data_IF_898530409274
#
_entry.id   IF_898530409274
#
_cell.length_a   1.000
_cell.length_b   1.000
_cell.length_c   1.000
_cell.angle_alpha   90.00
_cell.angle_beta   90.00
_cell.angle_gamma   90.00
#
_symmetry.space_group_name_H-M   'P 1'
#
loop_
_entity.id
_entity.type
_entity.pdbx_description
1 polymer ?
#
# COMPACT_ATOMS: atom_id res chain seq x y z
N UNK A 1 38.38 -54.50 -28.63
CA UNK A 1 38.37 -53.06 -28.93
C UNK A 1 36.86 -52.52 -28.57
N UNK A 2 36.88 -51.71 -27.15
CA UNK A 2 35.61 -52.06 -26.42
C UNK A 2 35.23 -50.16 -27.11
N UNK A 3 34.20 -50.13 -27.68
CA UNK A 3 33.55 -49.17 -27.90
C UNK A 3 31.84 -48.47 -27.17
N UNK A 4 32.01 -47.69 -26.19
CA UNK A 4 30.72 -47.69 -25.61
C UNK A 4 29.92 -46.37 -26.05
N UNK A 5 29.10 -46.50 -26.82
CA UNK A 5 28.20 -45.04 -27.25
C UNK A 5 27.38 -44.82 -26.27
N UNK A 6 27.35 -43.98 -25.87
CA UNK A 6 26.90 -42.98 -24.26
C UNK A 6 25.66 -42.44 -25.34
N UNK A 7 24.34 -42.51 -25.15
CA UNK A 7 23.49 -42.29 -25.79
C UNK A 7 23.11 -40.77 -23.88
N UNK A 8 23.02 -39.47 -24.98
CA UNK A 8 22.64 -38.69 -23.47
C UNK A 8 21.05 -38.58 -23.73
N UNK A 9 20.63 -38.57 -23.19
CA UNK A 9 18.79 -38.55 -23.47
C UNK A 9 19.09 -36.99 -22.09
N UNK A 10 18.86 -35.95 -23.07
CA UNK A 10 18.63 -34.54 -22.56
C UNK A 10 17.12 -34.62 -22.19
N UNK A 11 16.64 -34.63 -21.21
CA UNK A 11 14.89 -34.30 -20.88
C UNK A 11 14.88 -32.75 -20.81
N UNK A 12 14.37 -31.74 -21.45
CA UNK A 12 13.65 -30.50 -21.71
C UNK A 12 12.54 -31.02 -20.81
N UNK A 13 12.56 -30.53 -19.43
CA UNK A 13 11.54 -29.98 -19.06
C UNK A 13 11.00 -28.82 -19.30
N UNK A 14 10.10 -28.67 -20.23
CA UNK A 14 9.14 -27.67 -20.65
C UNK A 14 8.09 -27.30 -19.05
N UNK A 15 8.75 -26.55 -18.59
CA UNK A 15 7.98 -25.38 -17.06
C UNK A 15 6.66 -25.02 -18.32
N UNK A 16 5.40 -25.73 -18.15
CA UNK A 16 4.53 -25.18 -18.56
C UNK A 16 3.89 -23.90 -17.21
N UNK A 17 4.20 -23.05 -17.56
CA UNK A 17 3.76 -21.82 -16.80
C UNK A 17 2.47 -21.43 -17.31
N UNK A 18 1.57 -21.98 -16.27
CA UNK A 18 -0.21 -21.97 -15.81
C UNK A 18 -0.05 -20.45 -15.94
N UNK A 19 -0.76 -20.09 -16.94
CA UNK A 19 -1.23 -18.55 -17.39
C UNK A 19 -2.79 -18.35 -16.30
N UNK A 20 -1.98 -18.01 -15.03
CA UNK A 20 -3.60 -17.81 -13.64
C UNK A 20 -3.79 -16.66 -14.07
N UNK A 21 -5.43 -16.34 -15.01
CA UNK A 21 -6.26 -15.21 -15.01
C UNK A 21 -6.48 -15.41 -13.65
N UNK A 22 -7.11 -14.01 -13.10
CA UNK A 22 -7.83 -13.88 -12.48
C UNK A 22 -8.87 -15.01 -11.52
N UNK A 23 -9.20 -14.75 -10.47
CA UNK A 23 -9.90 -15.91 -9.89
C UNK A 23 -11.31 -15.12 -9.93
N UNK A 24 -12.18 -16.40 -10.10
CA UNK A 24 -13.75 -16.08 -10.26
C UNK A 24 -14.55 -15.26 -9.06
N UNK A 25 -14.64 -13.94 -9.34
CA UNK A 25 -15.27 -12.65 -8.45
C UNK A 25 -16.96 -12.84 -8.72
N UNK A 26 -17.74 -13.16 -7.29
CA UNK A 26 -18.96 -13.08 -7.40
C UNK A 26 -19.46 -11.81 -7.55
N UNK A 27 -20.91 -11.90 -8.08
CA UNK A 27 -21.45 -10.37 -8.23
C UNK A 27 -22.28 -9.72 -7.22
N UNK A 28 -22.01 -9.12 -5.93
CA UNK A 28 -22.83 -8.34 -5.52
C UNK A 28 -23.46 -7.08 -6.20
N UNK A 29 -24.48 -6.93 -6.15
CA UNK A 29 -25.20 -5.94 -6.29
C UNK A 29 -25.14 -4.73 -4.86
N UNK A 30 -24.96 -3.61 -5.07
CA UNK A 30 -24.76 -2.41 -3.74
C UNK A 30 -26.41 -2.57 -3.52
N UNK A 31 -27.06 -2.14 -4.32
CA UNK A 31 -28.93 -2.38 -3.66
C UNK A 31 -29.62 -3.57 -3.34
N UNK A 32 -28.52 -4.73 -3.13
CA UNK A 32 -29.42 -6.01 -2.62
C UNK A 32 -30.35 -5.96 -1.56
N UNK A 33 -31.45 -6.08 -1.43
CA UNK A 33 -32.45 -5.92 -0.18
C UNK A 33 -31.59 -6.52 0.93
N UNK A 34 -30.82 -7.49 0.95
CA UNK A 34 -29.92 -8.05 2.17
C UNK A 34 -29.03 -6.78 3.04
N UNK A 35 -28.43 -6.14 1.91
CA UNK A 35 -27.76 -5.37 2.43
C UNK A 35 -27.67 -3.44 1.89
N UNK A 36 -28.25 -3.44 1.05
CA UNK A 36 -27.99 -2.09 0.32
C UNK A 36 -28.98 -0.81 1.44
N UNK A 37 -29.62 -0.97 2.45
CA UNK A 37 -30.53 -0.39 3.00
C UNK A 37 -29.51 -0.01 4.21
N UNK A 38 -28.42 -0.29 4.66
CA UNK A 38 -27.26 -0.89 5.85
C UNK A 38 -26.40 1.35 5.56
N UNK A 39 -26.70 2.02 6.06
CA UNK A 39 -25.96 3.11 6.16
C UNK A 39 -24.41 2.89 6.29
N UNK A 40 -23.64 3.45 5.43
CA UNK A 40 -22.38 2.99 5.32
C UNK A 40 -21.42 4.70 5.83
N UNK A 41 -20.07 4.67 6.18
CA UNK A 41 -19.44 5.96 6.34
C UNK A 41 -18.89 5.96 8.12
N UNK A 42 -18.26 6.41 8.22
CA UNK A 42 -17.41 7.33 9.89
C UNK A 42 -18.92 8.19 10.11
N UNK A 43 -18.85 8.58 11.62
CA UNK A 43 -19.67 8.94 12.23
C UNK A 43 -19.09 10.41 12.50
N UNK A 44 -19.98 11.40 11.39
CA UNK A 44 -19.00 12.90 11.64
C UNK A 44 -19.84 14.03 11.44
N UNK A 45 -19.68 15.34 11.02
CA UNK A 45 -20.38 16.61 10.59
C UNK A 45 -21.02 16.52 9.46
N UNK A 46 -20.70 15.74 8.40
CA UNK A 46 -20.74 15.41 7.21
C UNK A 46 -22.04 14.48 6.85
N UNK A 47 -22.62 14.23 5.37
CA UNK A 47 -23.61 13.11 5.27
C UNK A 47 -23.09 11.92 5.28
N UNK A 48 -23.71 11.00 5.80
CA UNK A 48 -23.38 9.53 5.58
C UNK A 48 -24.94 8.69 4.34
N UNK A 49 -24.22 8.16 4.06
CA UNK A 49 -25.08 7.04 2.28
C UNK A 49 -25.37 5.79 3.30
N UNK A 50 -26.07 5.48 2.01
CA UNK A 50 -26.66 3.88 2.90
C UNK A 50 -25.50 3.08 1.70
N UNK A 51 -25.12 1.54 1.29
CA UNK A 51 -24.37 1.09 0.41
C UNK A 51 -25.18 0.92 -1.02
N UNK A 52 -26.51 0.82 -0.91
CA UNK A 52 -27.34 1.32 -1.97
C UNK A 52 -26.87 2.81 -2.99
N UNK A 53 -26.82 3.87 -1.88
CA UNK A 53 -26.71 4.53 -2.10
C UNK A 53 -25.31 5.35 -2.99
N UNK A 54 -24.39 4.69 -1.89
CA UNK A 54 -22.55 5.52 -2.18
C UNK A 54 -22.03 3.99 -2.42
N UNK A 55 -22.05 2.65 -2.51
CA UNK A 55 -21.49 1.76 -1.87
C UNK A 55 -20.38 1.24 -3.04
N UNK A 56 -20.26 1.95 -4.31
CA UNK A 56 -19.95 0.79 -6.02
C UNK A 56 -18.67 0.77 -5.35
N UNK A 57 -17.66 1.64 -4.87
CA UNK A 57 -16.34 1.00 -4.74
C UNK A 57 -16.36 0.15 -3.43
N UNK A 58 -17.22 0.28 -2.44
CA UNK A 58 -16.62 -0.66 -1.17
C UNK A 58 -17.80 -1.84 -1.92
N UNK A 59 -18.42 -2.27 -2.54
CA UNK A 59 -19.24 -3.10 -2.72
C UNK A 59 -18.04 -4.26 -4.15
N UNK A 60 -17.32 -3.49 -4.76
CA UNK A 60 -16.80 -3.72 -5.73
C UNK A 60 -15.23 -4.65 -5.12
N UNK A 61 -14.70 -3.62 -3.97
CA UNK A 61 -13.77 -4.53 -3.30
C UNK A 61 -14.28 -5.40 -1.89
N UNK A 62 -15.70 -5.49 -1.90
CA UNK A 62 -16.22 -6.83 -1.28
C UNK A 62 -15.68 -7.92 -1.98
N UNK A 63 -16.43 -7.96 -3.72
CA UNK A 63 -16.37 -8.90 -4.18
C UNK A 63 -14.92 -9.20 -5.08
N UNK A 64 -13.84 -8.31 -4.35
CA UNK A 64 -12.44 -8.78 -4.80
C UNK A 64 -12.09 -9.54 -3.88
N UNK A 65 -12.08 -9.43 -2.43
CA UNK A 65 -11.98 -10.20 -1.16
C UNK A 65 -12.52 -11.33 -1.63
N UNK A 66 -14.54 -11.34 -1.39
CA UNK A 66 -14.72 -12.76 -1.68
C UNK A 66 -14.09 -13.82 -2.80
N UNK A 67 -13.77 -13.29 -3.71
CA UNK A 67 -13.43 -14.14 -5.06
C UNK A 67 -11.60 -14.61 -4.70
N UNK A 68 -11.11 -13.66 -3.85
CA UNK A 68 -9.89 -14.10 -3.20
C UNK A 68 -9.51 -15.27 -2.24
N UNK A 69 -11.02 -15.59 -1.33
CA UNK A 69 -11.43 -16.18 -0.80
C UNK A 69 -11.09 -15.94 0.85
N UNK A 70 -11.50 -14.58 1.00
CA UNK A 70 -11.11 -13.84 2.26
C UNK A 70 -12.29 -14.50 2.88
N UNK A 71 -12.32 -14.56 4.35
CA UNK A 71 -13.61 -14.61 5.05
C UNK A 71 -13.48 -13.78 6.11
N UNK A 72 -14.75 -13.21 6.28
CA UNK A 72 -14.92 -12.10 7.63
C UNK A 72 -16.10 -12.91 8.56
N UNK A 73 -15.69 -12.77 9.73
CA UNK A 73 -16.94 -13.78 10.71
C UNK A 73 -16.77 -15.56 10.34
N UNK A 74 -15.99 -16.14 9.71
CA UNK A 74 -16.45 -17.74 9.33
C UNK A 74 -17.61 -17.49 7.86
N UNK A 75 -17.03 -16.84 7.42
CA UNK A 75 -18.04 -16.48 6.26
C UNK A 75 -17.68 -15.51 4.72
N UNK A 76 -17.48 -16.23 3.73
CA UNK A 76 -16.86 -15.48 2.72
C UNK A 76 -17.41 -13.83 2.83
N UNK A 77 -16.70 -12.66 2.29
CA UNK A 77 -16.97 -11.10 2.59
C UNK A 77 -17.98 -11.06 1.45
N UNK A 78 -18.93 -10.32 2.04
CA UNK A 78 -19.95 -9.64 1.66
C UNK A 78 -20.31 -7.97 1.71
N UNK A 79 -21.16 -7.36 1.19
CA UNK A 79 -20.77 -5.74 1.67
C UNK A 79 -21.17 -5.34 2.75
N UNK A 80 -22.41 -6.38 3.34
CA UNK A 80 -22.79 -5.99 4.95
C UNK A 80 -21.71 -6.41 5.65
N UNK A 81 -20.99 -7.76 5.75
CA UNK A 81 -19.72 -7.86 6.65
C UNK A 81 -18.35 -6.84 6.28
N UNK A 82 -18.62 -6.70 5.02
CA UNK A 82 -17.23 -5.50 4.73
C UNK A 82 -17.54 -4.36 5.19
N UNK A 83 -19.07 -3.59 5.05
CA UNK A 83 -19.39 -2.32 5.89
C UNK A 83 -19.28 -2.39 7.13
N UNK A 84 -19.80 -3.25 7.75
CA UNK A 84 -19.31 -3.24 9.31
C UNK A 84 -17.93 -3.15 9.59
N UNK A 85 -17.53 -3.88 8.84
CA UNK A 85 -15.97 -4.01 9.68
C UNK A 85 -15.24 -2.96 9.30
N UNK A 86 -15.83 -1.88 7.95
CA UNK A 86 -15.01 -0.88 7.96
C UNK A 86 -15.26 0.33 8.64
N UNK A 87 -16.59 0.36 9.05
CA UNK A 87 -17.08 1.26 10.32
C UNK A 87 -16.02 0.59 11.39
N UNK A 88 -16.37 -0.29 12.15
CA UNK A 88 -15.41 -0.90 13.71
C UNK A 88 -13.88 -0.51 13.10
N UNK A 89 -13.33 -0.35 11.91
CA UNK A 89 -11.92 -0.66 11.20
C UNK A 89 -11.54 1.10 10.55
N UNK A 90 -11.74 2.02 10.70
CA UNK A 90 -11.40 3.17 10.48
C UNK A 90 -11.55 3.17 9.16
N UNK A 91 -12.22 2.27 8.42
CA UNK A 91 -12.63 2.06 6.99
C UNK A 91 -12.95 3.36 5.97
N UNK A 92 -13.87 4.35 6.68
CA UNK A 92 -14.44 5.66 6.18
C UNK A 92 -13.55 6.65 6.77
N UNK A 93 -13.39 7.76 5.84
CA UNK A 93 -13.44 9.11 6.34
C UNK A 93 -14.47 10.11 6.36
N UNK A 94 -14.21 11.16 6.74
CA UNK A 94 -15.11 12.57 6.25
C UNK A 94 -14.50 13.44 5.12
N UNK A 95 -14.77 13.77 4.34
CA UNK A 95 -14.06 14.07 3.25
C UNK A 95 -14.99 15.27 2.42
N UNK A 96 -14.43 16.83 2.75
CA UNK A 96 -15.24 17.80 1.69
C UNK A 96 -16.70 17.54 2.36
N UNK A 97 -17.34 17.09 3.45
CA UNK A 97 -18.71 16.78 4.12
C UNK A 97 -18.86 15.80 4.03
N UNK A 98 -18.78 14.85 3.13
CA UNK A 98 -19.11 13.94 3.00
C UNK A 98 -18.68 12.47 3.75
N UNK A 99 -19.02 11.65 4.66
CA UNK A 99 -18.76 10.78 5.50
C UNK A 99 -18.37 9.05 5.40
N UNK A 100 -18.97 8.91 4.34
CA UNK A 100 -18.60 7.83 3.18
C UNK A 100 -17.99 7.71 2.59
N UNK A 101 -16.59 8.06 2.63
CA UNK A 101 -15.56 8.07 1.66
C UNK A 101 -14.84 6.53 2.05
N UNK A 102 -14.11 6.20 1.16
CA UNK A 102 -13.18 4.74 1.37
C UNK A 102 -12.28 4.80 1.88
N UNK A 103 -11.41 4.55 3.21
CA UNK A 103 -10.12 4.65 2.91
C UNK A 103 -9.60 3.57 1.93
N UNK A 104 -9.11 3.60 0.71
CA UNK A 104 -8.44 3.05 -0.18
C UNK A 104 -7.68 1.55 0.36
N UNK A 105 -6.86 2.09 1.18
CA UNK A 105 -5.63 0.80 1.83
C UNK A 105 -6.68 0.03 3.26
N UNK A 106 -8.25 0.81 3.48
CA UNK A 106 -8.49 -0.34 4.55
C UNK A 106 -8.84 -1.91 4.42
N UNK A 107 -8.71 -1.93 2.84
CA UNK A 107 -8.66 -3.67 2.84
C UNK A 107 -7.62 -4.11 2.81
N UNK A 108 -6.48 -3.91 2.78
CA UNK A 108 -5.28 -4.57 3.12
C UNK A 108 -5.43 -4.68 5.04
N UNK A 109 -6.20 -4.44 5.37
CA UNK A 109 -6.50 -4.71 6.82
C UNK A 109 -7.56 -5.31 7.34
N UNK A 110 -7.83 -5.85 6.31
CA UNK A 110 -8.85 -7.30 6.85
C UNK A 110 -8.29 -8.62 6.66
N UNK A 111 -9.03 -9.15 8.21
CA UNK A 111 -8.11 -10.68 8.22
C UNK A 111 -8.17 -11.05 7.17
N UNK A 112 -6.57 -12.09 6.75
CA UNK A 112 -6.41 -12.81 5.49
C UNK A 112 -6.75 -11.96 4.35
N UNK A 113 -6.81 -10.83 4.22
CA UNK A 113 -6.81 -10.22 3.03
C UNK A 113 -5.45 -9.95 2.55
N UNK A 114 -5.53 -10.43 0.82
CA UNK A 114 -4.68 -10.82 -0.13
C UNK A 114 -4.57 -9.46 -0.90
N UNK A 115 -5.17 -8.06 -0.35
CA UNK A 115 -5.37 -7.24 -1.21
C UNK A 115 -4.09 -5.93 -0.65
N UNK A 116 -3.22 -5.52 -1.19
CA UNK A 116 -2.51 -4.42 -1.37
C UNK A 116 -2.64 -3.10 -1.83
N UNK A 117 -3.28 -2.55 -1.02
CA UNK A 117 -3.15 -0.79 -2.04
C UNK A 117 -2.24 -0.79 -2.64
N UNK A 118 -1.98 -0.38 -3.63
CA UNK A 118 -1.07 0.50 -4.30
C UNK A 118 -1.32 2.04 -4.85
N UNK A 119 -2.03 2.49 -5.47
CA UNK A 119 -2.33 4.07 -5.71
C UNK A 119 -4.13 3.82 -6.04
N UNK A 120 -4.71 5.01 -6.27
CA UNK A 120 -5.92 5.31 -7.02
C UNK A 120 -4.64 6.74 -7.96
N UNK A 121 -4.86 6.33 -9.26
CA UNK A 121 -4.67 6.93 -10.47
C UNK A 121 -4.46 6.98 -11.47
N UNK A 122 -4.65 7.57 -12.27
CA UNK A 122 -5.02 7.49 -14.19
C UNK A 122 -4.85 5.92 -14.77
N UNK A 123 -6.03 5.48 -15.46
CA UNK A 123 -5.70 4.14 -16.13
C UNK A 123 -4.33 3.95 -16.93
N UNK A 124 -4.01 2.90 -16.03
CA UNK A 124 -2.77 2.39 -16.78
C UNK A 124 -3.11 2.15 -18.74
N UNK A 125 -2.26 2.34 -19.62
CA UNK A 125 -2.40 2.25 -20.64
C UNK A 125 -2.78 0.31 -21.50
N UNK A 126 -3.29 0.82 -22.41
CA UNK A 126 -4.21 -0.86 -22.53
C UNK A 126 -4.04 -1.57 -22.24
N UNK A 127 -2.20 -2.02 -23.07
CA UNK A 127 -1.87 -3.15 -23.38
C UNK A 127 -1.26 -3.53 -22.18
N UNK A 128 -1.01 -2.72 -20.84
CA UNK A 128 -0.34 -2.97 -19.79
C UNK A 128 -1.85 -3.07 -18.81
N UNK A 129 -2.53 -2.36 -18.76
CA UNK A 129 -4.22 -2.74 -17.77
C UNK A 129 -4.52 -4.00 -17.76
N UNK A 130 -4.64 -4.73 -19.77
CA UNK A 130 -4.40 -6.11 -19.97
C UNK A 130 -3.82 -6.94 -19.65
N UNK A 131 -2.24 -6.67 -19.53
CA UNK A 131 -1.56 -7.71 -19.08
C UNK A 131 -1.89 -7.56 -18.11
N UNK A 132 -1.81 -6.86 -16.82
CA UNK A 132 -1.88 -7.21 -15.30
C UNK A 132 -3.22 -7.68 -15.21
N UNK A 133 -4.43 -7.97 -15.80
CA UNK A 133 -5.49 -8.44 -15.42
C UNK A 133 -5.48 -9.80 -15.90
N UNK A 134 -4.81 -10.42 -17.06
CA UNK A 134 -4.10 -11.48 -17.53
C UNK A 134 -3.28 -12.21 -16.52
N UNK A 135 -2.28 -11.83 -15.91
CA UNK A 135 -1.16 -12.00 -15.08
C UNK A 135 -2.09 -12.40 -13.61
N UNK A 136 -3.37 -12.15 -13.19
CA UNK A 136 -4.02 -12.15 -12.75
C UNK A 136 -3.26 -12.01 -10.89
N UNK A 137 -2.55 -10.99 -11.01
CA UNK A 137 -1.93 -10.24 -10.15
C UNK A 137 -2.44 -8.65 -9.44
N UNK A 138 -3.27 -8.59 -9.66
CA UNK A 138 -3.37 -6.96 -10.47
C UNK A 138 -4.99 -7.34 -10.55
N UNK A 139 -5.38 -6.27 -9.25
CA UNK A 139 -6.79 -6.21 -9.16
C UNK A 139 -7.18 -4.41 -9.11
N UNK A 140 -8.19 -3.90 -10.46
CA UNK A 140 -8.94 -2.59 -10.63
C UNK A 140 -9.82 -2.57 -10.45
N UNK A 141 -10.59 -1.52 -9.38
CA UNK A 141 -11.85 -0.94 -9.16
C UNK A 141 -11.67 -0.11 -10.23
N UNK A 142 -12.33 0.25 -11.20
CA UNK A 142 -11.99 0.63 -11.99
C UNK A 142 -12.89 2.00 -12.04
N UNK A 143 -12.72 3.51 -12.65
CA UNK A 143 -13.94 4.52 -12.00
C UNK A 143 -14.34 4.79 -13.59
N UNK A 144 -15.74 4.82 -13.27
CA UNK A 144 -16.86 4.38 -15.21
C UNK A 144 -17.63 5.80 -14.81
N UNK A 145 -18.16 6.11 -15.91
CA UNK A 145 -19.64 7.00 -16.40
C UNK A 145 -18.71 8.14 -15.67
N UNK A 146 -18.04 8.70 -16.62
CA UNK A 146 -17.28 10.27 -16.28
C UNK A 146 -16.81 10.90 -14.69
N UNK A 147 -16.49 9.57 -14.33
CA UNK A 147 -15.75 9.16 -12.37
C UNK A 147 -17.28 9.02 -11.62
N UNK A 148 -17.84 9.33 -11.87
CA UNK A 148 -19.15 8.95 -10.89
C UNK A 148 -19.31 7.47 -10.57
N UNK A 149 -18.88 6.59 -10.93
CA UNK A 149 -19.24 5.21 -10.30
C UNK A 149 -18.32 4.28 -10.56
N UNK A 150 -17.87 2.82 -9.80
CA UNK A 150 -17.18 2.15 -9.54
C UNK A 150 -17.05 0.83 -9.87
N UNK A 151 -16.47 0.11 -10.77
CA UNK A 151 -16.86 -1.50 -10.72
C UNK A 151 -15.54 -2.27 -10.83
N UNK A 152 -15.84 -3.30 -10.61
CA UNK A 152 -14.70 -4.36 -9.96
C UNK A 152 -14.07 -4.87 -11.61
N UNK A 153 -13.03 -4.36 -12.18
CA UNK A 153 -12.69 -5.76 -13.03
C UNK A 153 -12.49 -7.12 -13.19
N UNK A 154 -12.72 -7.98 -13.69
CA UNK A 154 -13.18 -9.14 -13.78
C UNK A 154 -11.87 -9.79 -14.64
N UNK A 155 -11.76 -9.67 -15.82
CA UNK A 155 -10.62 -9.95 -16.88
C UNK A 155 -10.91 -9.04 -18.27
N UNK A 156 -10.49 -9.77 -19.32
CA UNK A 156 -10.22 -8.69 -20.40
C UNK A 156 -11.05 -9.70 -21.52
N UNK A 157 -12.18 -8.42 -22.27
CA UNK A 157 -12.79 -9.17 -23.44
C UNK A 157 -11.88 -9.83 -24.38
N UNK A 158 -12.58 -11.38 -24.50
CA UNK A 158 -11.54 -12.21 -25.71
C UNK A 158 -12.05 -11.64 -27.48
N UNK A 159 -13.51 -11.31 -27.07
CA UNK A 159 -13.85 -10.99 -28.66
C UNK A 159 -13.32 -9.32 -28.90
N UNK A 160 -13.29 -8.40 -27.96
CA UNK A 160 -12.77 -7.09 -28.08
C UNK A 160 -11.64 -6.35 -27.20
N UNK A 161 -10.76 -6.04 -28.05
CA UNK A 161 -9.48 -5.82 -27.63
C UNK A 161 -9.07 -4.22 -26.49
N UNK A 162 -10.48 -3.63 -26.77
CA UNK A 162 -10.63 -2.56 -26.39
C UNK A 162 -11.89 -2.76 -25.07
N UNK A 163 -11.62 -3.73 -25.13
CA UNK A 163 -12.79 -3.40 -23.65
C UNK A 163 -12.07 -4.36 -22.47
N UNK A 164 -13.27 -4.55 -21.13
CA UNK A 164 -12.55 -4.96 -19.79
C UNK A 164 -13.67 -5.77 -19.38
N UNK A 165 -14.39 -6.84 -18.47
CA UNK A 165 -15.12 -7.58 -18.21
C UNK A 165 -15.12 -7.19 -16.82
N UNK A 166 -16.46 -6.52 -16.43
CA UNK A 166 -16.73 -6.10 -15.34
C UNK A 166 -17.91 -7.21 -14.31
N UNK A 167 -17.39 -7.23 -12.98
CA UNK A 167 -18.86 -6.63 -12.15
C UNK A 167 -19.35 -5.59 -12.04
N UNK A 168 -20.22 -5.02 -12.34
CA UNK A 168 -21.17 -3.61 -11.89
C UNK A 168 -21.88 -3.88 -10.78
N UNK A 169 -21.79 -3.17 -9.64
CA UNK A 169 -22.27 -3.44 -8.89
C UNK A 169 -23.98 -2.66 -8.43
N UNK A 170 -23.94 -1.35 -9.77
CA UNK A 170 -25.15 -0.89 -9.39
C UNK A 170 -25.78 -1.52 -10.83
N UNK A 171 -25.24 -1.30 -12.30
CA UNK A 171 -25.81 -1.26 -13.25
C UNK A 171 -25.76 -2.58 -13.56
N UNK A 172 -26.95 -3.06 -15.02
CA UNK A 172 -26.65 -4.54 -14.95
C UNK A 172 -25.25 -4.56 -16.50
N UNK A 173 -24.32 -4.09 -16.56
CA UNK A 173 -23.46 -4.15 -17.36
C UNK A 173 -22.55 -5.20 -17.01
N UNK A 174 -21.79 -5.58 -17.99
CA UNK A 174 -20.84 -7.16 -17.70
C UNK A 174 -19.17 -6.76 -18.72
N UNK A 175 -19.47 -5.29 -19.24
CA UNK A 175 -18.44 -5.17 -19.60
C UNK A 175 -18.38 -3.35 -19.62
N UNK A 176 -17.00 -2.90 -19.95
CA UNK A 176 -16.79 -1.91 -20.78
C UNK A 176 -15.49 -1.63 -21.33
N UNK A 177 -16.07 -0.48 -21.71
CA UNK A 177 -14.74 0.07 -23.03
C UNK A 177 -13.51 0.46 -22.20
N UNK A 178 -12.64 0.09 -23.01
CA UNK A 178 -11.55 1.53 -22.26
C UNK A 178 -11.39 3.07 -22.12
N UNK A 179 -11.78 2.94 -23.00
CA UNK A 179 -12.18 4.66 -23.34
C UNK A 179 -12.94 5.28 -22.02
N UNK A 180 -13.60 4.14 -21.36
CA UNK A 180 -15.13 4.76 -20.23
C UNK A 180 -14.38 4.69 -19.35
N UNK A 181 -13.20 3.77 -19.06
CA UNK A 181 -12.56 3.69 -17.64
C UNK A 181 -11.69 5.33 -17.57
N UNK A 182 -11.92 6.48 -16.49
CA UNK A 182 -11.51 7.66 -15.72
C UNK A 182 -10.17 7.28 -15.72
N UNK A 183 -10.15 6.86 -14.23
CA UNK A 183 -9.24 6.05 -13.29
C UNK A 183 -9.23 5.07 -12.91
N UNK A 184 -8.23 4.34 -12.03
CA UNK A 184 -8.53 3.22 -11.12
C UNK A 184 -7.72 3.70 -9.90
N UNK A 185 -8.50 2.14 -9.00
CA UNK A 185 -7.74 2.51 -7.71
C UNK A 185 -6.93 0.59 -7.54
N UNK A 186 -5.65 0.60 -8.02
CA UNK A 186 -5.15 -0.63 -8.23
C UNK A 186 -4.78 -1.19 -6.60
N UNK A 187 -4.87 -2.54 -6.87
CA UNK A 187 -4.61 -3.36 -5.31
C UNK A 187 -3.53 -4.87 -6.40
N UNK A 188 -2.51 -4.86 -5.36
CA UNK A 188 -1.45 -6.05 -6.16
C UNK A 188 -2.41 -7.42 -4.86
N UNK A 189 -2.23 -8.62 -5.62
CA UNK A 189 -2.58 -9.80 -4.72
C UNK A 189 -1.35 -10.42 -4.29
N UNK A 190 -1.26 -10.27 -3.08
CA UNK A 190 -0.04 -10.88 -2.42
C UNK A 190 -0.40 -12.49 -2.64
N UNK A 191 1.07 -13.10 -2.66
CA UNK A 191 1.06 -14.27 -2.19
C UNK A 191 0.47 -14.50 -1.14
N UNK A 192 -0.57 -15.17 -0.38
CA UNK A 192 -1.07 -15.54 0.68
C UNK A 192 -0.64 -17.17 0.89
N UNK A 193 0.24 -17.45 1.63
CA UNK A 193 -0.07 -19.22 2.08
C UNK A 193 -1.33 -19.18 2.09
N UNK A 194 -1.87 -19.89 0.75
CA UNK A 194 -3.07 -20.56 0.70
C UNK A 194 -3.50 -21.33 2.16
N UNK A 195 -4.65 -21.09 2.90
CA UNK A 195 -4.82 -21.79 3.56
C UNK A 195 -5.49 -23.14 2.49
N UNK A 196 -4.47 -24.48 2.82
CA UNK A 196 -4.90 -25.54 2.31
C UNK A 196 -6.96 -25.95 2.89
N UNK A 197 -7.57 -25.90 1.54
CA UNK A 197 -8.92 -26.58 2.04
C UNK A 197 -8.89 -28.02 2.58
N UNK A 198 -8.15 -28.22 3.77
CA UNK A 198 -8.20 -29.34 4.41
C UNK A 198 -9.84 -29.47 4.64
N UNK A 199 -10.21 -30.51 3.66
CA UNK A 199 -11.29 -31.26 3.88
C UNK A 199 -10.96 -32.11 5.36
N UNK A 200 -12.19 -32.16 6.42
CA UNK A 200 -12.22 -32.64 7.63
C UNK A 200 -11.80 -34.00 7.03
N UNK A 201 -10.95 -35.11 7.67
CA UNK A 201 -11.40 -35.93 8.89
C UNK A 201 -11.06 -35.91 10.34
N UNK A 202 -11.69 -36.22 11.48
CA UNK A 202 -11.89 -36.28 12.82
C UNK A 202 -10.45 -37.11 13.52
N UNK A 203 -9.89 -36.09 14.14
CA UNK A 203 -8.88 -36.60 15.65
C UNK A 203 -8.24 -37.66 15.82
N UNK A 204 -7.13 -38.09 16.56
CA UNK A 204 -6.43 -37.03 17.40
C UNK A 204 -5.20 -37.85 17.37
N UNK A 205 -3.90 -37.77 18.29
CA UNK A 205 -3.00 -37.59 19.09
C UNK A 205 -1.65 -37.07 18.69
N UNK A 206 -1.11 -36.31 19.84
CA UNK A 206 0.13 -36.65 20.57
C UNK A 206 1.74 -36.70 19.69
N UNK A 207 2.11 -35.61 18.89
CA UNK A 207 3.54 -36.01 20.20
C UNK A 207 4.76 -34.34 19.94
N UNK A 208 5.36 -34.27 20.95
CA UNK A 208 6.33 -33.57 21.15
C UNK A 208 7.26 -33.13 20.33
N UNK A 209 8.02 -32.18 19.71
CA UNK A 209 9.47 -32.04 18.95
C UNK A 209 9.97 -30.75 18.77
N UNK A 210 10.84 -30.37 19.32
CA UNK A 210 11.66 -28.93 19.37
C UNK A 210 11.35 -27.98 18.68
N UNK A 211 11.67 -26.26 19.21
CA UNK A 211 11.61 -25.00 18.63
C UNK A 211 12.33 -25.22 17.23
N UNK A 212 11.54 -24.35 16.44
CA UNK A 212 12.33 -24.03 15.43
C UNK A 212 13.55 -22.93 15.86
N UNK A 213 14.41 -22.87 15.50
CA UNK A 213 15.46 -21.74 15.41
C UNK A 213 14.79 -20.89 14.53
N UNK A 214 15.10 -19.39 14.90
CA UNK A 214 14.48 -18.38 14.61
C UNK A 214 15.06 -17.93 12.74
N UNK A 215 13.84 -18.40 11.83
CA UNK A 215 14.56 -18.06 10.90
C UNK A 215 14.50 -16.58 10.74
N UNK A 216 15.44 -15.87 10.43
CA UNK A 216 15.13 -14.62 9.83
C UNK A 216 14.20 -14.72 8.84
N UNK A 217 12.99 -13.13 8.53
CA UNK A 217 11.72 -13.16 8.06
C UNK A 217 12.50 -13.65 5.92
N UNK A 218 11.89 -14.01 5.83
CA UNK A 218 11.53 -14.54 4.37
C UNK A 218 11.63 -13.07 3.34
N UNK A 219 12.21 -12.46 3.65
CA UNK A 219 11.76 -11.03 2.58
C UNK A 219 12.73 -11.11 1.48
N UNK A 220 12.75 -11.77 0.33
CA UNK A 220 13.74 -11.47 -0.65
C UNK A 220 12.33 -12.02 -1.80
N UNK A 221 12.16 -11.00 -2.27
CA UNK A 221 12.24 -10.97 -3.90
C UNK A 221 12.92 -9.64 -4.32
N UNK A 222 14.02 -9.83 -4.50
CA UNK A 222 14.50 -9.13 -6.01
C UNK A 222 13.28 -10.14 -7.07
N UNK A 223 12.57 -9.28 -7.00
CA UNK A 223 11.72 -9.60 -8.90
C UNK A 223 12.24 -8.70 -9.69
N UNK A 224 13.39 -9.03 -10.74
CA UNK A 224 13.23 -8.37 -11.73
C UNK A 224 11.95 -8.87 -12.42
N UNK A 225 11.08 -7.47 -12.83
CA UNK A 225 9.87 -7.62 -13.05
C UNK A 225 9.34 -6.34 -12.82
N UNK A 226 10.04 -5.64 -11.81
CA UNK A 226 9.16 -4.07 -11.50
C UNK A 226 10.22 -3.61 -11.82
N UNK A 227 9.85 -1.88 -11.80
CA UNK A 227 10.79 -0.87 -12.69
C UNK A 227 11.62 -0.55 -10.91
N UNK A 228 10.86 -0.62 -10.11
CA UNK A 228 11.70 -0.40 -9.03
C UNK A 228 12.09 -1.35 -7.93
N UNK A 229 12.98 -1.03 -6.76
CA UNK A 229 13.73 -1.99 -5.98
C UNK A 229 13.17 -0.88 -4.68
N UNK A 230 12.30 -1.61 -3.68
CA UNK A 230 11.74 -1.12 -2.70
C UNK A 230 12.37 -1.97 -1.67
N UNK A 231 13.55 -1.66 -0.72
CA UNK A 231 13.71 -3.13 0.21
C UNK A 231 12.91 -3.05 1.49
N UNK A 232 12.00 -2.13 2.05
CA UNK A 232 11.11 -2.37 3.09
C UNK A 232 10.32 -1.29 2.49
N UNK A 233 8.95 -2.01 2.69
CA UNK A 233 7.32 -0.93 2.88
C UNK A 233 7.74 -0.34 4.08
N UNK A 234 7.10 1.40 3.68
CA UNK A 234 7.27 3.02 4.27
C UNK A 234 5.85 3.12 4.46
N UNK A 235 4.78 3.25 5.47
CA UNK A 235 3.74 3.72 5.28
C UNK A 235 3.68 5.27 4.76
N UNK A 236 3.19 5.76 3.87
CA UNK A 236 2.79 6.85 3.55
C UNK A 236 1.97 7.73 4.36
N UNK A 237 2.03 8.77 5.23
CA UNK A 237 1.48 10.30 5.84
C UNK A 237 1.51 11.44 4.68
N UNK A 238 0.42 12.32 4.94
CA UNK A 238 0.06 13.07 4.02
C UNK A 238 0.20 14.79 4.96
N UNK A 239 1.25 15.42 4.93
CA UNK A 239 1.32 16.26 5.90
C UNK A 239 -0.61 17.18 5.96
N UNK A 240 -0.75 17.38 5.08
CA UNK A 240 -2.17 18.17 4.82
C UNK A 240 -3.35 17.23 5.13
N UNK A 241 -3.28 15.74 5.88
CA UNK A 241 -4.22 14.82 6.12
C UNK A 241 -5.05 15.56 7.12
N UNK A 242 -6.37 16.01 7.47
CA UNK A 242 -7.58 16.60 7.92
C UNK A 242 -7.45 16.04 9.41
N UNK A 243 -6.83 15.13 9.46
CA UNK A 243 -6.63 14.27 11.23
C UNK A 243 -5.67 15.58 11.96
N UNK A 244 -4.27 15.53 11.44
CA UNK A 244 -3.47 16.59 12.03
C UNK A 244 -3.05 17.66 10.91
N UNK A 245 -3.45 18.05 9.98
CA UNK A 245 -2.23 19.03 8.76
C UNK A 245 -3.11 20.63 9.48
N UNK A 246 -4.29 20.94 10.27
CA UNK A 246 -4.39 21.92 10.99
C UNK A 246 -3.60 22.27 12.64
N UNK A 247 -3.00 21.18 12.88
CA UNK A 247 -2.12 20.95 13.89
C UNK A 247 -0.82 22.10 13.98
N UNK A 248 -0.60 22.71 14.96
CA UNK A 248 0.86 23.35 14.81
C UNK A 248 1.98 23.14 15.29
N UNK A 249 2.98 23.23 14.35
CA UNK A 249 4.31 22.97 14.83
C UNK A 249 4.67 24.22 15.80
N UNK A 250 5.05 25.32 15.72
CA UNK A 250 5.27 26.52 16.51
C UNK A 250 3.93 27.57 16.25
N UNK A 251 4.57 27.93 15.00
CA UNK A 251 3.37 29.38 14.62
C UNK A 251 2.96 28.43 13.37
N UNK A 252 3.42 27.45 12.53
CA UNK A 252 2.78 27.10 11.08
C UNK A 252 1.99 25.78 11.43
N UNK A 253 1.42 25.12 10.64
CA UNK A 253 0.74 23.91 10.67
C UNK A 253 1.77 22.89 9.96
N UNK A 254 1.19 21.61 10.47
CA UNK A 254 1.91 20.66 9.69
C UNK A 254 2.00 20.33 8.32
N UNK A 255 0.69 20.94 7.77
CA UNK A 255 -0.01 21.31 6.68
C UNK A 255 1.37 21.96 5.96
N UNK A 256 1.59 22.92 6.44
CA UNK A 256 2.34 24.47 5.47
C UNK A 256 3.89 24.33 5.96
N UNK A 257 4.54 23.21 6.63
CA UNK A 257 5.78 23.19 7.02
C UNK A 257 6.52 21.39 8.04
N UNK A 258 5.29 20.64 7.83
CA UNK A 258 5.55 19.91 8.01
C UNK A 258 5.89 18.34 7.60
N UNK A 259 6.61 18.69 6.27
CA UNK A 259 7.00 17.74 5.38
C UNK A 259 8.39 16.60 6.22
N UNK A 260 9.13 17.36 6.88
CA UNK A 260 10.37 16.63 7.33
C UNK A 260 10.11 15.96 8.64
N UNK A 261 9.15 16.20 9.51
CA UNK A 261 8.37 15.57 10.96
C UNK A 261 7.57 14.54 10.10
N UNK A 262 7.06 14.81 9.20
CA UNK A 262 5.97 13.96 8.33
C UNK A 262 6.88 12.55 7.80
N UNK A 263 8.03 13.04 6.71
CA UNK A 263 8.86 11.54 6.55
C UNK A 263 9.32 10.99 7.60
N UNK A 264 9.97 11.70 8.76
CA UNK A 264 10.45 11.30 9.79
C UNK A 264 9.54 10.27 10.74
N UNK A 265 8.01 10.70 10.83
CA UNK A 265 6.57 9.80 11.55
C UNK A 265 6.74 8.13 10.32
N UNK A 266 6.85 8.93 8.82
CA UNK A 266 6.76 7.27 8.33
C UNK A 266 8.04 6.72 8.65
N UNK A 267 9.04 7.04 9.18
CA UNK A 267 9.71 5.83 8.97
C UNK A 267 9.96 5.26 10.45
N UNK A 268 9.55 5.81 11.72
CA UNK A 268 9.73 5.37 13.00
C UNK A 268 8.42 4.20 12.72
N UNK A 269 6.90 4.70 12.37
CA UNK A 269 5.81 3.45 11.55
C UNK A 269 6.59 2.83 10.80
N UNK A 270 6.96 2.55 9.62
CA UNK A 270 7.65 1.83 9.49
C UNK A 270 8.85 0.37 9.89
N UNK A 271 9.30 1.08 10.94
CA UNK A 271 10.35 0.36 11.72
C UNK A 271 9.29 -0.28 13.01
N UNK A 272 8.08 0.39 13.13
CA UNK A 272 7.49 -0.57 14.13
C UNK A 272 7.67 0.37 15.65
N UNK A 273 8.15 1.83 15.11
CA UNK A 273 8.69 2.30 16.87
C UNK A 273 7.85 2.94 17.31
N UNK A 274 6.98 3.07 18.46
CA UNK A 274 5.67 3.95 19.01
C UNK A 274 6.27 5.12 19.81
N UNK A 275 5.23 5.63 19.89
CA UNK A 275 5.37 7.29 20.15
C UNK A 275 4.37 7.07 21.57
N UNK A 276 5.39 7.42 22.94
CA UNK A 276 4.40 6.90 23.97
C UNK A 276 3.59 5.68 23.76
N UNK A 277 3.96 4.92 23.47
CA UNK A 277 3.09 3.23 23.41
C UNK A 277 2.35 3.50 22.28
N UNK A 278 2.07 4.39 21.75
CA UNK A 278 1.23 4.73 20.41
C UNK A 278 1.95 4.27 18.72
N UNK A 279 1.11 3.71 18.08
CA UNK A 279 1.20 3.76 16.83
C UNK A 279 1.82 5.03 16.43
N UNK A 280 2.70 5.55 15.65
CA UNK A 280 3.22 7.05 15.35
C UNK A 280 2.14 6.95 13.94
N UNK A 281 1.60 8.28 14.33
CA UNK A 281 1.40 8.80 13.23
C UNK A 281 1.78 10.68 13.10
N UNK A 282 1.55 11.59 12.09
CA UNK A 282 2.17 12.99 12.10
C UNK A 282 1.29 13.97 13.24
N UNK A 283 0.36 13.50 13.67
CA UNK A 283 -0.37 14.33 14.87
C UNK A 283 0.51 13.85 15.75
N UNK A 284 0.28 12.96 16.14
CA UNK A 284 1.23 12.03 17.56
C UNK A 284 2.85 11.98 17.65
N UNK A 285 3.48 12.63 16.59
CA UNK A 285 4.73 12.54 16.59
C UNK A 285 4.91 13.93 16.73
N UNK A 286 3.90 15.06 16.44
CA UNK A 286 4.07 16.41 16.30
C UNK A 286 3.81 16.84 17.52
N UNK A 287 3.11 16.11 18.45
CA UNK A 287 2.66 16.30 20.01
C UNK A 287 3.55 16.02 20.68
N UNK A 288 4.21 14.82 20.68
CA UNK A 288 5.20 14.64 21.14
C UNK A 288 6.86 15.60 21.23
N UNK A 289 6.67 15.45 20.17
CA UNK A 289 7.83 17.00 19.60
C UNK A 289 7.80 17.94 20.48
N UNK A 290 6.59 18.44 20.21
CA UNK A 290 6.63 20.01 20.71
C UNK A 290 6.64 19.86 22.59
N UNK A 291 5.98 18.90 22.86
CA UNK A 291 6.29 18.61 24.58
C UNK A 291 7.98 18.31 24.69
N UNK A 292 8.61 17.78 23.96
CA UNK A 292 10.27 17.13 24.22
C UNK A 292 10.85 18.62 23.38
N UNK A 293 11.06 19.56 23.28
CA UNK A 293 11.85 20.23 22.69
C UNK A 293 12.40 19.67 21.33
N UNK A 294 11.51 18.86 20.77
CA UNK A 294 11.62 18.73 19.06
C UNK A 294 11.78 20.06 17.90
N UNK A 295 12.07 20.89 18.39
CA UNK A 295 11.45 22.10 17.76
C UNK A 295 12.30 23.39 17.65
N UNK A 296 12.36 24.25 16.61
CA UNK A 296 13.26 25.61 17.18
C UNK A 296 12.47 26.67 16.26
N UNK A 297 11.33 27.36 16.57
CA UNK A 297 10.42 27.61 15.53
C UNK A 297 9.82 26.56 15.15
N UNK A 298 9.40 26.12 13.73
CA UNK A 298 9.00 25.73 12.89
C UNK A 298 9.93 24.91 12.68
N UNK A 299 11.21 24.65 12.86
CA UNK A 299 12.24 23.48 12.34
C UNK A 299 11.97 22.59 13.18
N UNK A 300 12.01 21.14 12.88
CA UNK A 300 12.28 20.01 13.39
C UNK A 300 14.44 20.17 13.87
N UNK A 301 13.71 19.59 15.08
CA UNK A 301 15.51 19.17 16.01
C UNK A 301 15.59 17.71 15.93
N UNK A 302 16.30 17.51 14.76
CA UNK A 302 15.95 15.80 14.14
C UNK A 302 16.73 15.16 15.38
N UNK A 303 17.93 15.77 16.11
CA UNK A 303 18.47 14.76 17.22
C UNK A 303 17.24 14.35 18.42
N UNK A 304 16.28 15.59 18.65
CA UNK A 304 15.32 15.07 19.32
C UNK A 304 14.76 13.81 18.86
N UNK A 305 14.43 13.55 17.78
CA UNK A 305 13.31 12.04 17.98
C UNK A 305 14.44 10.57 18.14
N UNK A 306 15.75 11.25 18.63
CA UNK A 306 16.23 9.65 19.12
C UNK A 306 15.59 9.67 20.86
N UNK A 307 14.78 10.47 20.76
CA UNK A 307 14.41 10.10 22.67
C UNK A 307 13.06 9.43 22.41
N UNK A 308 12.37 10.02 21.15
CA UNK A 308 11.12 8.72 21.19
C UNK A 308 11.29 7.44 21.83
N UNK A 309 12.76 6.86 21.28
CA UNK A 309 12.88 5.34 21.58
C UNK A 309 14.67 5.07 21.82
N UNK A 310 15.71 5.72 22.48
CA UNK A 310 16.82 5.82 22.16
C UNK A 310 17.59 4.40 21.92
N UNK A 311 16.88 3.16 22.83
CA UNK A 311 17.37 1.98 22.25
C UNK A 311 17.47 1.96 20.74
N UNK A 312 16.47 1.96 19.81
CA UNK A 312 16.31 1.67 18.35
C UNK A 312 16.31 3.04 17.57
N UNK A 313 16.45 4.19 17.95
CA UNK A 313 16.54 5.37 17.26
C UNK A 313 18.35 6.08 17.49
N UNK A 314 18.45 6.57 16.54
CA UNK A 314 19.47 7.43 17.20
C UNK A 314 19.69 8.67 15.65
N UNK A 315 20.60 9.39 15.93
CA UNK A 315 20.89 10.69 15.00
C UNK A 315 22.34 10.54 15.16
N UNK A 316 22.97 9.71 14.14
CA UNK A 316 24.06 9.58 13.87
C UNK A 316 24.66 10.68 13.40
N UNK A 317 26.60 10.68 13.43
CA UNK A 317 27.22 11.59 12.98
C UNK A 317 26.95 12.20 11.75
N UNK A 318 26.94 10.96 11.33
CA UNK A 318 26.76 11.48 9.24
C UNK A 318 25.17 11.67 8.93
N UNK A 319 24.29 11.96 10.12
CA UNK A 319 22.95 11.64 9.82
C UNK A 319 22.67 13.60 8.73
N UNK A 320 23.45 14.40 8.75
CA UNK A 320 23.18 15.85 8.49
C UNK A 320 24.13 16.15 7.24
N UNK A 321 23.49 15.78 6.16
CA UNK A 321 23.78 16.01 4.73
C UNK A 321 23.13 17.93 4.31
N UNK A 322 23.82 18.68 3.83
CA UNK A 322 23.45 19.69 3.46
C UNK A 322 23.87 19.82 1.54
N UNK A 323 24.23 18.73 1.53
CA UNK A 323 24.20 18.88 0.06
C UNK A 323 24.39 17.58 -0.38
N UNK A 324 23.89 16.92 -1.81
CA UNK A 324 24.08 15.64 -2.39
C UNK A 324 25.06 15.27 -2.72
N UNK A 325 26.16 15.47 -1.55
CA UNK A 325 27.07 14.35 -1.17
C UNK A 325 27.40 12.63 -0.87
N UNK A 326 26.54 12.63 -0.76
CA UNK A 326 26.43 11.12 -0.10
C UNK A 326 25.79 10.25 -1.64
N UNK A 327 26.78 9.00 -2.36
CA UNK A 327 26.73 8.53 -3.36
C UNK A 327 25.80 8.03 -3.41
N UNK A 328 24.94 7.57 -4.52
CA UNK A 328 23.25 6.91 -4.68
C UNK A 328 23.79 4.98 -4.31
N UNK A 329 24.82 4.73 -4.79
CA UNK A 329 25.23 3.16 -4.40
C UNK A 329 25.44 3.34 -2.69
N UNK A 330 25.74 4.77 -1.55
CA UNK A 330 25.50 4.39 -0.61
C UNK A 330 24.16 4.33 0.32
N UNK A 331 22.92 5.17 -0.24
CA UNK A 331 21.68 5.35 -0.40
C UNK A 331 20.97 4.42 -0.92
N UNK A 332 21.55 3.30 -1.36
CA UNK A 332 21.36 2.02 -2.03
C UNK A 332 21.60 0.79 -0.63
N UNK A 333 22.70 0.83 -0.45
CA UNK A 333 22.94 0.46 0.82
C UNK A 333 22.19 1.15 2.14
N UNK A 334 21.94 2.25 1.90
CA UNK A 334 21.66 2.38 3.64
C UNK A 334 19.96 2.11 3.48
N UNK A 335 19.21 1.74 2.20
CA UNK A 335 17.89 1.36 2.08
C UNK A 335 17.80 0.18 2.13
N UNK A 336 18.55 -0.80 2.01
CA UNK A 336 18.63 -2.19 1.72
C UNK A 336 19.07 -2.71 3.47
N UNK A 337 19.14 -2.19 3.68
CA UNK A 337 20.02 -1.90 5.71
C UNK A 337 18.76 -1.57 6.29
N UNK A 338 18.21 -1.15 5.83
CA UNK A 338 16.91 -0.42 6.41
C UNK A 338 16.88 0.91 7.16
N UNK A 339 18.49 1.40 6.86
CA UNK A 339 18.22 2.73 7.23
C UNK A 339 17.25 4.06 7.01
N UNK A 340 16.70 4.49 7.61
CA UNK A 340 15.88 5.26 6.85
C UNK A 340 16.35 6.24 6.03
N UNK A 341 16.23 7.02 4.98
CA UNK A 341 16.90 7.61 3.90
C UNK A 341 15.96 8.96 3.73
N UNK A 342 16.12 9.93 4.18
CA UNK A 342 14.82 11.10 4.02
C UNK A 342 15.57 12.35 2.75
N UNK A 343 15.21 12.71 1.98
CA UNK A 343 15.60 13.68 0.72
C UNK A 343 15.28 14.86 1.13
N UNK A 344 16.09 15.76 0.87
CA UNK A 344 16.07 16.97 0.93
C UNK A 344 15.43 17.56 -0.76
N UNK A 345 14.75 18.06 -1.10
CA UNK A 345 14.19 18.10 -2.84
C UNK A 345 13.87 19.54 -2.68
N UNK A 346 13.39 19.72 -3.97
CA UNK A 346 12.91 21.27 -4.64
C UNK A 346 13.94 22.46 -3.82
N UNK A 347 15.18 22.65 -4.15
CA UNK A 347 16.24 23.39 -3.78
C UNK A 347 16.11 23.16 -2.25
N UNK A 348 15.99 22.87 -1.74
CA UNK A 348 15.95 23.07 -0.03
C UNK A 348 14.62 23.20 0.47
N UNK A 349 13.57 23.37 -0.11
CA UNK A 349 12.41 23.75 0.26
C UNK A 349 11.25 22.25 0.99
N UNK A 350 11.56 21.33 0.46
CA UNK A 350 10.80 20.12 0.83
C UNK A 350 12.10 19.00 2.09
N UNK A 351 11.14 18.00 1.97
CA UNK A 351 11.21 16.70 2.57
C UNK A 351 10.81 15.56 2.21
N UNK A 352 11.10 14.74 1.49
CA UNK A 352 10.64 13.19 1.31
C UNK A 352 11.34 12.12 1.47
N UNK A 353 10.21 10.97 2.06
CA UNK A 353 10.77 9.93 2.56
C UNK A 353 11.32 9.18 1.11
N UNK A 354 12.51 8.74 0.83
CA UNK A 354 13.19 7.44 0.22
C UNK A 354 12.69 6.44 0.43
N UNK A 355 11.96 5.17 -0.43
CA UNK A 355 11.58 3.93 0.16
C UNK A 355 12.57 2.93 -0.95
N UNK A 356 13.05 3.80 -2.30
CA UNK A 356 13.82 2.56 -3.07
C UNK A 356 14.37 3.48 -4.26
N UNK A 357 14.57 2.71 -5.06
CA UNK A 357 15.40 3.26 -6.35
C UNK A 357 14.63 2.59 -7.52
N UNK A 358 14.88 2.88 -8.33
CA UNK A 358 14.59 2.06 -10.04
C UNK A 358 15.61 1.82 -10.68
N UNK A 359 15.79 0.05 -10.62
CA UNK A 359 16.32 -0.84 -11.25
C UNK A 359 16.92 -0.58 -12.66
N UNK A 360 16.44 0.18 -13.66
CA UNK A 360 16.96 0.68 -14.90
C UNK A 360 17.44 2.26 -15.03
N UNK A 361 16.93 2.64 -14.21
CA UNK A 361 17.33 4.15 -14.38
C UNK A 361 17.72 4.65 -12.33
N UNK A 362 18.80 4.36 -12.31
CA UNK A 362 18.70 4.34 -10.83
C UNK A 362 19.00 5.71 -10.38
N UNK A 363 18.79 6.90 -11.17
CA UNK A 363 18.72 8.45 -10.83
C UNK A 363 17.08 8.60 -10.18
N UNK A 364 15.91 7.67 -10.87
CA UNK A 364 14.48 7.51 -10.66
C UNK A 364 14.34 7.10 -8.88
N UNK A 365 14.24 8.21 -7.27
CA UNK A 365 14.25 7.63 -6.57
C UNK A 365 12.80 7.36 -6.30
N UNK A 366 12.14 6.21 -5.78
CA UNK A 366 10.98 5.62 -5.28
C UNK A 366 10.63 6.82 -3.82
N UNK A 367 9.77 7.39 -4.01
CA UNK A 367 9.50 7.99 -2.44
C UNK A 367 8.03 8.25 -2.07
N UNK A 368 7.78 8.03 -0.51
CA UNK A 368 6.40 8.92 0.10
C UNK A 368 7.12 10.41 -0.05
N UNK A 369 5.97 10.86 -0.67
CA UNK A 369 6.01 12.66 -0.50
C UNK A 369 4.72 12.34 0.77
N UNK A 370 5.27 13.56 1.38
CA UNK A 370 4.20 13.47 2.38
C UNK A 370 3.25 15.30 1.81
N UNK A 371 3.99 15.87 0.86
CA UNK A 371 2.95 16.95 0.44
C UNK A 371 2.38 17.02 -0.62
N UNK A 372 3.07 16.60 -1.94
CA UNK A 372 2.63 16.57 -3.42
C UNK A 372 2.16 14.76 -3.36
N UNK A 373 1.60 14.50 -4.52
CA UNK A 373 1.02 13.60 -5.13
C UNK A 373 2.04 12.93 -6.37
N UNK A 374 3.59 13.00 -5.39
CA UNK A 374 4.19 12.41 -6.56
C UNK A 374 5.25 11.15 -6.00
N UNK A 375 5.04 10.07 -7.02
CA UNK A 375 6.18 9.43 -6.96
C UNK A 375 7.24 9.00 -6.83
N UNK A 376 8.53 9.65 -7.59
CA UNK A 376 9.15 9.90 -7.52
C UNK A 376 10.52 11.00 -7.81
N UNK A 377 11.58 10.97 -7.43
CA UNK A 377 12.43 12.25 -7.58
C UNK A 377 13.79 11.63 -8.03
N UNK A 378 14.45 12.47 -8.89
CA UNK A 378 15.44 12.67 -9.89
C UNK A 378 16.75 12.77 -8.35
N UNK A 379 17.96 11.93 -8.32
CA UNK A 379 18.89 11.63 -7.30
C UNK A 379 19.63 12.77 -7.84
N UNK A 380 19.58 13.27 -9.10
CA UNK A 380 21.18 13.81 -9.28
C UNK A 380 20.41 15.22 -10.02
N UNK A 381 19.12 15.34 -9.83
CA UNK A 381 18.69 16.85 -10.46
C UNK A 381 17.83 17.44 -9.09
N UNK A 382 16.88 16.58 -8.31
CA UNK A 382 16.36 16.89 -7.78
C UNK A 382 16.93 16.73 -5.98
N UNK A 383 17.59 16.41 -6.05
CA UNK A 383 18.16 15.96 -4.34
C UNK A 383 19.21 16.89 -4.39
N UNK A 384 18.98 17.53 -3.21
CA UNK A 384 19.86 18.63 -2.64
C UNK A 384 20.30 18.12 -1.02
N UNK A 385 20.10 17.25 -0.60
CA UNK A 385 20.74 17.35 1.27
C UNK A 385 20.04 15.84 1.57
N UNK A 386 20.26 15.88 2.60
CA UNK A 386 19.91 14.27 3.61
C UNK A 386 19.88 14.29 4.86
N UNK A 387 18.83 13.62 5.49
CA UNK A 387 18.38 13.67 6.62
C UNK A 387 18.43 11.98 6.77
N UNK A 388 19.71 11.14 7.36
CA UNK A 388 19.73 9.93 7.65
C UNK A 388 19.84 9.58 9.22
N UNK A 389 18.79 8.80 9.57
CA UNK A 389 18.32 8.21 10.70
C UNK A 389 19.11 6.75 11.06
N UNK A 390 19.39 6.36 12.31
CA UNK A 390 19.62 5.00 12.57
C UNK A 390 18.23 4.56 13.48
N UNK A 391 17.50 3.31 12.52
CA UNK A 391 16.39 2.56 13.00
C UNK A 391 16.35 1.37 13.20
N UNK A 392 15.98 0.68 14.36
CA UNK A 392 16.54 -0.85 13.89
C UNK A 392 14.73 -0.93 14.33
N UNK A 393 14.70 -2.09 13.43
CA UNK A 393 13.52 -2.64 13.80
C UNK A 393 13.13 -3.73 15.02
N UNK A 394 11.94 -3.61 15.44
CA UNK A 394 11.24 -4.22 16.55
C UNK A 394 11.30 -5.72 16.37
#
# INVERSE_FOLDING_TARGET
>A
MKLALSVLVAAAAASVAVAGGLPKFPLYKQCDPRWGGNQMGTRGPGERSTICGEGCAMTSVSMALAGLGVDLADRAVRPDSLNSWLEDNHGYVCIAGDCNNLVLSAPNRVPSSRLQFVSEHDKPELDDMRAAVEKGDTIFVAHVHDSGHFVLVTGVDSDSRDRFEVNDPFYNSTWYPYANISDVIEYRITAGDAPARTAFPLTPASLRGAAPTPSLPSWTKEQDGGEFVVPYVMPLFKQCDSRWGSDKIDTDTICQVGCLMSSTTMALAGHHINVDGKSPNPGILNSWLRDNHGYIGNDLVESAVANVDPSRVSWPADAMHTKNDVPLHKIQEMLRAGRPVIANVMQGHHFVLVVGWNATNPDALAINDPGFNRETYSYTRDVVGWRLFDMKFA
#
